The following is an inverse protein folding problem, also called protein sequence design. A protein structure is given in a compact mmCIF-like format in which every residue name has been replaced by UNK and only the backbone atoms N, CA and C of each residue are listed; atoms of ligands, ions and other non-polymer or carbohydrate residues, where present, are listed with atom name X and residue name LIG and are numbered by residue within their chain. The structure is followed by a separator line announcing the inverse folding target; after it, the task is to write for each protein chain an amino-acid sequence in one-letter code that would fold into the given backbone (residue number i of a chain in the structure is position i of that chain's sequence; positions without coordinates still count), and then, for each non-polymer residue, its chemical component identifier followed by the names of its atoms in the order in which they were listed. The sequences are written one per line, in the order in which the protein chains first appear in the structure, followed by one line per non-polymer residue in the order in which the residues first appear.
data_IF_770710056982
#
_entry.id   IF_770710056982
#
_cell.length_a   1.000
_cell.length_b   1.000
_cell.length_c   1.000
_cell.angle_alpha   90.00
_cell.angle_beta   90.00
_cell.angle_gamma   90.00
#
_symmetry.space_group_name_H-M   'P 1'
#
loop_
_entity.id
_entity.type
_entity.pdbx_description
1 polymer ?
#
# COMPACT_ATOMS: atom_id res chain seq x y z
N UNK A 1 -38.05 27.95 16.02
CA UNK A 1 -37.52 28.53 15.20
C UNK A 1 -37.05 27.96 14.03
N UNK A 2 -37.52 27.49 12.78
CA UNK A 2 -37.44 26.89 11.68
C UNK A 2 -35.77 26.77 11.41
N UNK A 3 -35.03 26.36 11.40
CA UNK A 3 -33.49 26.38 10.95
C UNK A 3 -33.41 26.20 9.31
N UNK A 4 -32.96 27.01 9.11
CA UNK A 4 -32.37 27.10 7.55
C UNK A 4 -32.07 25.85 6.97
N UNK A 5 -32.46 25.41 6.33
CA UNK A 5 -32.19 23.98 5.79
C UNK A 5 -31.49 24.54 4.10
N UNK A 6 -29.94 24.36 4.04
CA UNK A 6 -29.78 24.98 3.33
C UNK A 6 -30.33 24.45 1.52
N UNK A 7 -30.74 25.61 0.94
CA UNK A 7 -31.47 24.14 -0.57
C UNK A 7 -30.81 24.12 -1.11
N UNK A 8 -29.16 24.63 -1.35
CA UNK A 8 -28.65 24.57 -2.23
C UNK A 8 -27.56 22.80 -1.88
N UNK A 9 -28.07 22.26 -0.32
CA UNK A 9 -27.54 20.81 -0.56
C UNK A 9 -28.36 20.00 -1.39
N UNK A 10 -28.89 19.77 -2.50
CA UNK A 10 -29.13 19.18 -3.10
C UNK A 10 -28.77 18.91 -4.45
N UNK A 11 -27.64 20.18 -5.01
CA UNK A 11 -27.52 20.73 -6.04
C UNK A 11 -26.51 19.62 -6.63
N UNK A 12 -26.00 19.52 -6.02
CA UNK A 12 -25.02 17.74 -6.70
C UNK A 12 -25.91 16.54 -7.63
N UNK A 13 -27.24 16.88 -7.05
CA UNK A 13 -28.16 16.22 -8.51
C UNK A 13 -28.55 16.81 -10.15
N UNK A 14 -28.55 18.39 -9.90
CA UNK A 14 -28.98 19.19 -10.64
C UNK A 14 -27.59 19.37 -11.62
N UNK A 15 -26.51 19.55 -10.62
CA UNK A 15 -25.30 19.63 -11.49
C UNK A 15 -24.46 18.25 -11.79
N UNK A 16 -25.63 17.71 -12.49
CA UNK A 16 -25.50 16.47 -13.19
C UNK A 16 -24.52 17.32 -14.90
N UNK A 17 -23.45 18.40 -14.69
CA UNK A 17 -22.97 17.94 -15.75
C UNK A 17 -21.29 17.48 -15.24
N UNK A 18 -21.11 16.19 -15.85
CA UNK A 18 -20.40 15.45 -16.88
C UNK A 18 -19.21 15.92 -17.22
N UNK A 19 -18.48 15.40 -16.33
CA UNK A 19 -16.75 15.13 -16.57
C UNK A 19 -15.93 14.99 -15.83
N UNK A 20 -16.69 13.29 -15.35
CA UNK A 20 -15.27 12.72 -14.64
C UNK A 20 -14.60 11.79 -15.43
N UNK A 21 -14.10 13.10 -16.62
CA UNK A 21 -12.85 12.51 -17.60
C UNK A 21 -12.21 11.59 -17.11
N UNK A 22 -12.40 10.56 -16.73
CA UNK A 22 -11.84 9.42 -16.07
C UNK A 22 -10.44 9.47 -16.20
N UNK A 23 -9.45 9.50 -15.95
CA UNK A 23 -8.15 9.81 -16.68
C UNK A 23 -7.92 8.62 -17.24
N UNK A 24 -7.16 8.71 -18.42
CA UNK A 24 -6.97 7.91 -18.31
C UNK A 24 -5.95 7.18 -18.04
N UNK A 25 -5.60 5.94 -17.53
CA UNK A 25 -4.75 5.37 -16.61
C UNK A 25 -3.99 4.63 -17.75
N UNK A 26 -2.83 4.92 -17.55
CA UNK A 26 -1.94 4.40 -18.56
C UNK A 26 -0.68 3.51 -17.66
N UNK A 27 -1.22 2.01 -17.62
CA UNK A 27 -0.57 1.31 -17.16
C UNK A 27 1.07 1.49 -17.66
N UNK A 28 1.87 0.78 -16.36
CA UNK A 28 3.36 0.89 -16.88
C UNK A 28 3.83 -0.19 -17.67
N UNK A 29 4.59 -0.16 -18.70
CA UNK A 29 5.26 -1.11 -19.47
C UNK A 29 5.79 -2.32 -19.05
N UNK A 30 6.04 -3.22 -18.71
CA UNK A 30 7.41 -4.01 -18.01
C UNK A 30 8.34 -3.35 -18.63
N UNK A 31 9.17 -2.67 -19.46
CA UNK A 31 10.41 -2.23 -19.61
C UNK A 31 10.50 -1.22 -18.52
N UNK A 32 8.92 -0.09 -18.13
CA UNK A 32 9.30 1.13 -17.53
C UNK A 32 9.14 0.77 -16.03
N UNK A 33 8.72 -0.68 -16.15
CA UNK A 33 8.63 -1.23 -14.53
C UNK A 33 9.80 -1.46 -13.98
N UNK A 34 11.09 -2.26 -14.82
CA UNK A 34 12.54 -2.58 -14.51
C UNK A 34 12.90 -1.81 -14.73
N UNK A 35 13.06 -0.15 -14.91
CA UNK A 35 13.21 0.91 -15.08
C UNK A 35 12.94 1.59 -13.77
N UNK A 36 11.74 1.51 -13.26
CA UNK A 36 11.56 2.08 -12.23
C UNK A 36 12.21 1.28 -10.78
N UNK A 37 12.30 -0.20 -10.60
CA UNK A 37 12.91 -1.10 -9.64
C UNK A 37 14.52 -0.51 -9.64
N UNK A 38 14.67 -0.67 -10.94
CA UNK A 38 16.24 -0.35 -10.75
C UNK A 38 16.55 1.38 -10.27
N UNK A 39 16.04 2.06 -10.58
CA UNK A 39 15.17 3.41 -10.02
C UNK A 39 15.28 3.28 -8.42
N UNK A 40 14.84 2.88 -7.88
CA UNK A 40 14.16 2.52 -6.41
C UNK A 40 15.31 1.85 -6.03
N UNK A 41 16.38 0.80 -6.46
CA UNK A 41 17.01 0.29 -5.61
C UNK A 41 18.70 1.11 -5.84
N UNK A 42 18.89 1.73 -6.78
CA UNK A 42 20.23 3.22 -6.87
C UNK A 42 19.73 4.41 -5.80
N UNK A 43 18.72 4.87 -6.17
CA UNK A 43 18.05 6.57 -5.45
C UNK A 43 17.40 6.20 -3.93
N UNK A 44 16.58 4.96 -3.70
CA UNK A 44 16.09 5.21 -2.84
C UNK A 44 15.71 3.14 -2.17
N UNK A 45 16.95 2.38 -1.73
CA UNK A 45 16.65 1.22 -0.96
C UNK A 45 15.87 0.94 -0.28
N UNK A 46 15.58 2.23 0.43
CA UNK A 46 14.03 1.67 1.38
C UNK A 46 13.27 1.73 1.41
N UNK A 47 12.24 2.43 0.06
CA UNK A 47 11.54 1.85 -0.78
C UNK A 47 11.49 0.96 -1.74
N UNK A 48 12.33 0.18 -2.05
CA UNK A 48 12.80 -0.58 -3.22
C UNK A 48 11.24 -2.09 -3.08
N UNK A 49 11.41 -2.39 -1.43
CA UNK A 49 10.21 -3.60 -1.38
C UNK A 49 8.64 -2.87 -1.34
N UNK A 50 8.33 -1.54 -1.45
CA UNK A 50 7.28 -1.20 -1.30
C UNK A 50 6.88 -1.16 -2.81
N UNK A 51 7.70 -0.45 -3.54
CA UNK A 51 7.18 -0.36 -5.37
C UNK A 51 7.41 -1.82 -5.44
N UNK A 52 7.91 -2.74 -5.12
CA UNK A 52 8.19 -4.51 -5.59
C UNK A 52 6.91 -5.10 -5.81
N UNK A 53 6.30 -5.21 -4.26
CA UNK A 53 5.59 -5.43 -3.61
C UNK A 53 3.77 -4.81 -4.17
N UNK A 54 4.04 -3.67 -4.29
CA UNK A 54 2.55 -2.62 -4.94
C UNK A 54 2.65 -3.37 -6.80
N UNK A 55 3.97 -3.53 -7.08
CA UNK A 55 3.83 -3.73 -8.85
C UNK A 55 3.47 -5.69 -9.37
N UNK A 56 3.77 -6.15 -7.96
CA UNK A 56 3.51 -7.51 -8.22
C UNK A 56 2.36 -7.84 -7.57
N UNK A 57 1.83 -7.48 -6.97
CA UNK A 57 0.32 -8.27 -5.97
C UNK A 57 -0.53 -7.07 -5.91
N UNK A 58 -0.46 -6.25 -6.74
CA UNK A 58 -1.87 -5.23 -7.06
C UNK A 58 -1.91 -4.16 -5.47
N UNK A 59 -1.54 -4.55 -4.57
CA UNK A 59 -2.04 -4.04 -3.30
C UNK A 59 -2.39 -2.28 -3.36
N UNK A 60 -3.33 -1.94 -3.19
CA UNK A 60 -3.56 -0.17 -2.81
C UNK A 60 -2.63 0.10 -1.76
N UNK A 61 -1.94 1.47 -2.42
CA UNK A 61 -0.84 1.99 -1.47
C UNK A 61 -1.50 2.28 0.23
N UNK A 62 -2.68 2.31 0.46
CA UNK A 62 -3.40 2.66 1.85
C UNK A 62 -3.10 0.97 2.26
N UNK A 63 -3.10 -0.06 1.97
CA UNK A 63 -3.23 -1.44 1.95
C UNK A 63 -2.15 -1.62 2.58
N UNK A 64 -0.50 -1.62 1.60
CA UNK A 64 0.73 -1.53 2.06
C UNK A 64 1.43 -1.09 3.02
N UNK A 65 1.12 0.52 2.88
CA UNK A 65 1.02 1.16 4.78
C UNK A 65 0.25 0.47 6.28
N UNK A 66 -0.36 -0.94 5.46
CA UNK A 66 -1.35 -1.41 6.63
C UNK A 66 -0.69 -2.47 6.82
N UNK A 67 0.46 -3.23 5.96
CA UNK A 67 0.46 -4.64 6.79
C UNK A 67 1.88 -4.43 7.19
N UNK A 68 1.44 -5.28 8.47
CA UNK A 68 2.79 -6.07 9.17
C UNK A 68 3.45 -7.10 9.28
N UNK A 69 4.94 -7.58 9.53
CA UNK A 69 5.54 -8.32 9.17
C UNK A 69 4.96 -10.15 9.44
N UNK A 70 3.87 -9.91 10.48
CA UNK A 70 3.33 -11.53 10.67
C UNK A 70 2.06 -11.50 9.66
N UNK A 71 1.57 -10.35 8.39
CA UNK A 71 0.77 -10.68 7.69
C UNK A 71 1.22 -11.65 6.38
N UNK A 72 2.63 -12.08 6.55
CA UNK A 72 3.56 -12.62 5.44
C UNK A 72 3.57 -13.86 5.61
N UNK A 73 3.44 -15.07 4.56
CA UNK A 73 3.77 -16.22 4.96
C UNK A 73 4.62 -16.62 3.55
N UNK A 74 5.94 -16.78 4.08
CA UNK A 74 6.89 -16.57 2.96
C UNK A 74 7.29 -18.44 2.73
N UNK A 75 6.51 -19.19 3.01
CA UNK A 75 6.37 -20.42 3.07
C UNK A 75 5.50 -20.88 1.82
N UNK A 76 3.93 -20.44 2.13
CA UNK A 76 3.29 -20.80 0.70
C UNK A 76 3.15 -19.52 -0.30
N UNK A 77 4.63 -18.66 0.00
CA UNK A 77 4.70 -17.24 -0.46
C UNK A 77 2.67 -16.44 -0.65
N UNK A 78 2.38 -16.07 0.35
CA UNK A 78 0.97 -15.30 0.30
C UNK A 78 1.29 -13.86 1.44
N UNK A 79 0.55 -12.85 1.28
CA UNK A 79 -0.03 -12.12 1.99
C UNK A 79 -1.18 -11.46 2.58
N UNK A 80 -1.44 -11.79 3.58
CA UNK A 80 -2.77 -11.20 3.75
C UNK A 80 -3.20 -9.77 4.45
N UNK A 81 -4.41 -9.34 3.58
CA UNK A 81 -4.47 -8.24 3.42
C UNK A 81 -5.44 -7.93 4.07
N UNK A 82 -5.19 -7.33 5.40
CA UNK A 82 -7.02 -7.34 6.84
C UNK A 82 -6.65 -5.68 7.00
N UNK A 83 -5.72 -4.76 6.96
CA UNK A 83 -5.56 -3.80 6.73
C UNK A 83 -5.37 -2.81 6.32
N UNK A 84 -5.84 -1.56 6.54
CA UNK A 84 -5.28 0.05 5.47
C UNK A 84 -5.27 1.11 6.56
N UNK A 85 -4.38 1.53 6.47
CA UNK A 85 -3.26 3.28 7.19
C UNK A 85 -4.14 4.40 6.03
N UNK A 86 -5.12 4.76 6.82
CA UNK A 86 -5.49 6.25 6.03
C UNK A 86 -6.11 7.14 6.65
N UNK A 87 -5.38 8.46 6.57
CA UNK A 87 -5.86 9.53 7.28
C UNK A 87 -5.31 9.48 8.77
N UNK A 88 -3.57 9.27 8.82
CA UNK A 88 -3.20 8.66 9.90
C UNK A 88 -3.64 7.96 10.99
N UNK A 89 -4.69 6.98 10.61
CA UNK A 89 -5.37 5.87 11.46
C UNK A 89 -4.79 4.76 10.90
N UNK A 90 -4.97 3.27 11.43
CA UNK A 90 -5.30 1.71 11.26
C UNK A 90 -6.65 1.94 10.99
N UNK A 91 -6.97 1.11 9.59
CA UNK A 91 -8.42 0.71 9.71
C UNK A 91 -8.48 -0.74 9.94
N UNK A 92 -9.00 -1.37 10.56
CA UNK A 92 -9.24 -2.51 9.88
C UNK A 92 -10.57 -2.73 9.15
N UNK A 93 -10.42 -4.31 8.10
CA UNK A 93 -11.20 -4.21 7.02
C UNK A 93 -12.51 -4.91 7.61
N UNK A 94 -13.14 -4.99 8.87
CA UNK A 94 -13.75 -5.49 10.01
C UNK A 94 -15.64 -5.28 9.49
N UNK A 95 -15.68 -4.44 8.68
CA UNK A 95 -17.04 -4.11 8.51
C UNK A 95 -17.89 -4.04 7.59
N UNK A 96 -17.28 -4.45 6.15
CA UNK A 96 -17.87 -4.96 5.19
C UNK A 96 -16.72 -5.43 3.93
N UNK A 97 -15.52 -5.59 4.20
CA UNK A 97 -14.58 -6.02 3.16
C UNK A 97 -13.78 -6.97 3.65
N UNK A 98 -14.29 -8.42 3.45
CA UNK A 98 -13.48 -9.28 3.40
C UNK A 98 -11.98 -9.79 3.45
N UNK A 99 -11.14 -9.89 4.42
CA UNK A 99 -9.99 -10.39 4.10
C UNK A 99 -9.80 -10.74 2.92
N UNK A 100 -8.35 -10.48 1.70
CA UNK A 100 -8.23 -11.28 1.22
C UNK A 100 -6.62 -11.66 1.11
N UNK A 101 -6.02 -12.99 0.80
CA UNK A 101 -4.71 -13.44 0.87
C UNK A 101 -4.30 -13.56 -0.72
N UNK A 102 -3.47 -12.83 -0.91
CA UNK A 102 -2.84 -12.32 -2.10
C UNK A 102 -0.87 -13.37 -2.35
N UNK A 103 -1.09 -13.48 -3.25
CA UNK A 103 0.30 -14.47 -3.90
C UNK A 103 1.83 -13.61 -4.26
N UNK A 104 2.30 -13.85 -3.73
CA UNK A 104 4.34 -13.40 -3.70
C UNK A 104 4.68 -14.03 -4.58
N UNK A 105 5.33 -13.49 -5.67
CA UNK A 105 6.09 -13.94 -6.58
C UNK A 105 7.99 -14.46 -5.75
N UNK A 106 8.55 -15.09 -6.00
CA UNK A 106 10.03 -15.79 -5.73
C UNK A 106 10.56 -13.87 -5.13
N UNK A 107 10.30 -13.33 -6.02
CA UNK A 107 11.39 -12.57 -6.47
C UNK A 107 10.94 -11.18 -5.02
N UNK A 108 9.82 -11.38 -4.74
CA UNK A 108 9.14 -10.46 -3.15
C UNK A 108 9.46 -11.27 -2.07
N UNK A 109 9.36 -12.63 -2.19
CA UNK A 109 10.12 -12.99 -0.74
C UNK A 109 11.73 -13.05 -0.87
N UNK A 110 12.15 -13.04 -1.73
CA UNK A 110 13.40 -12.70 -1.36
C UNK A 110 14.09 -11.39 -1.11
N UNK A 111 13.29 -10.02 -1.29
CA UNK A 111 13.65 -9.13 -1.54
C UNK A 111 13.45 -8.73 0.23
N UNK A 112 11.93 -9.14 0.32
CA UNK A 112 11.53 -9.45 1.47
C UNK A 112 12.07 -9.62 2.77
N UNK A 113 12.84 -10.95 2.63
CA UNK A 113 13.91 -11.35 3.72
C UNK A 113 15.26 -10.31 3.73
N UNK A 114 15.37 -9.77 2.65
CA UNK A 114 16.39 -9.00 2.38
C UNK A 114 16.47 -7.48 2.83
N UNK A 115 15.19 -7.11 2.99
CA UNK A 115 14.63 -5.82 3.41
C UNK A 115 14.20 -5.88 4.93
N UNK A 116 13.80 -7.30 5.44
CA UNK A 116 13.54 -7.75 6.84
C UNK A 116 15.15 -6.80 7.47
N UNK A 117 16.28 -8.19 6.75
CA UNK A 117 17.35 -8.15 7.82
C UNK A 117 17.76 -6.88 7.77
N UNK A 118 17.86 -5.39 6.94
CA UNK A 118 18.34 -4.37 6.82
C UNK A 118 17.63 -3.58 7.86
N UNK A 119 16.62 -3.72 8.27
CA UNK A 119 15.70 -3.31 9.04
C UNK A 119 16.01 -3.47 10.49
N UNK A 120 16.26 -5.32 11.03
CA UNK A 120 16.62 -5.62 11.74
C UNK A 120 18.03 -4.60 12.13
N UNK A 121 18.61 -4.88 11.23
CA UNK A 121 20.50 -4.32 11.68
C UNK A 121 20.24 -2.66 12.12
N UNK A 122 19.18 -1.86 11.14
CA UNK A 122 18.78 -0.16 11.86
C UNK A 122 18.66 -0.40 12.94
N UNK A 123 17.19 -1.64 13.38
CA UNK A 123 16.68 -1.23 14.69
C UNK A 123 17.74 -1.46 15.99
N UNK A 124 18.41 -2.33 15.52
CA UNK A 124 19.56 -2.73 16.83
C UNK A 124 20.75 -1.55 16.60
N UNK A 125 20.97 -1.23 15.66
CA UNK A 125 21.73 0.03 15.41
C UNK A 125 21.44 1.35 16.87
N UNK A 126 20.15 1.69 16.12
CA UNK A 126 19.77 2.96 17.05
C UNK A 126 19.18 2.69 18.56
N UNK A 127 19.31 1.29 18.96
CA UNK A 127 18.66 0.87 20.38
C UNK A 127 17.29 0.85 20.23
N UNK A 128 16.41 1.34 18.82
CA UNK A 128 15.14 0.86 18.78
C UNK A 128 14.33 -0.81 18.31
N UNK A 129 13.13 -0.62 19.23
CA UNK A 129 12.37 -2.13 17.89
C UNK A 129 12.43 -2.28 16.66
N UNK A 130 12.18 -3.05 16.37
CA UNK A 130 11.93 -3.00 15.14
C UNK A 130 10.22 -2.72 15.18
N UNK A 131 10.02 -1.93 13.76
CA UNK A 131 8.45 -1.68 13.54
C UNK A 131 7.84 -2.83 13.57
N UNK A 132 6.45 -2.84 13.47
CA UNK A 132 5.57 -3.27 13.76
C UNK A 132 5.10 -3.69 12.24
N UNK A 133 5.07 -2.47 11.68
CA UNK A 133 4.99 -2.21 9.90
C UNK A 133 6.22 -2.56 8.61
N UNK A 134 5.87 -3.29 7.73
CA UNK A 134 6.93 -3.78 7.01
C UNK A 134 7.35 -2.67 6.22
N UNK A 135 6.02 -1.61 5.65
CA UNK A 135 7.06 -0.09 5.55
C UNK A 135 6.50 1.23 6.55
N UNK A 136 7.64 1.64 6.63
CA UNK A 136 7.28 2.61 7.42
C UNK A 136 8.66 3.81 7.55
N UNK A 137 8.31 5.45 7.81
CA UNK A 137 9.08 6.15 7.86
C UNK A 137 10.46 5.98 9.09
#
# INVERSE_FOLDING_TARGET
MAGLTNPALRLGKLLRETGDKKKRVHPLLPTEQATLLAATRRSSPRYHLLFLVALRTGLRLSECFGVQWADFDLEVRTVTVQRQFREGRLLDRTKKNKVRVVDLSREVCEEFRAHRARMQREALATGRPLSEFVFHN
#
